data_IF_246225949549
#
_entry.id   IF_246225949549
#
_cell.length_a   1.000
_cell.length_b   1.000
_cell.length_c   1.000
_cell.angle_alpha   90.00
_cell.angle_beta   90.00
_cell.angle_gamma   90.00
#
_symmetry.space_group_name_H-M   'P 1'
#
loop_
_entity.id
_entity.type
_entity.pdbx_description
1 polymer ?
#
# COMPACT_ATOMS: atom_id res chain seq x y z
N UNK A 1 33.50 34.83 7.35
CA UNK A 1 32.86 34.21 7.93
C UNK A 1 33.46 32.89 7.57
N UNK A 2 33.65 31.75 8.22
CA UNK A 2 34.23 30.25 7.57
C UNK A 2 32.99 29.53 8.29
N UNK A 3 32.59 28.99 6.80
CA UNK A 3 31.35 27.85 7.41
C UNK A 3 32.42 26.63 6.49
N UNK A 4 31.63 25.05 7.71
CA UNK A 4 32.07 23.92 7.11
C UNK A 4 31.08 23.09 7.12
N UNK A 5 31.23 22.45 6.17
CA UNK A 5 30.14 21.14 5.88
C UNK A 5 30.55 20.09 7.01
N UNK A 6 29.45 19.34 7.43
CA UNK A 6 29.39 17.71 7.98
C UNK A 6 28.54 16.56 7.31
N UNK A 7 29.42 15.72 6.99
CA UNK A 7 28.57 14.89 6.25
C UNK A 7 28.20 13.52 7.52
N UNK A 8 26.80 13.64 7.04
CA UNK A 8 26.19 12.73 8.26
C UNK A 8 25.74 11.58 7.00
N UNK A 9 25.72 10.34 7.16
CA UNK A 9 25.27 9.59 6.14
C UNK A 9 24.18 9.16 7.44
N UNK A 10 23.00 8.82 6.07
CA UNK A 10 21.66 8.87 6.35
C UNK A 10 20.90 7.17 5.76
N UNK A 11 20.16 7.01 6.06
CA UNK A 11 19.42 5.65 5.93
C UNK A 11 18.32 6.16 4.72
N UNK A 12 18.36 5.90 3.21
CA UNK A 12 17.03 6.14 2.84
C UNK A 12 15.58 5.67 3.50
N UNK A 13 14.81 6.70 3.58
CA UNK A 13 13.29 5.70 3.85
C UNK A 13 12.34 5.15 2.22
N UNK A 14 12.62 3.88 2.76
CA UNK A 14 11.61 3.26 2.28
C UNK A 14 9.86 3.18 2.43
N UNK A 15 8.97 3.64 1.98
CA UNK A 15 7.39 3.82 2.48
C UNK A 15 6.96 2.77 2.00
N UNK A 16 5.58 2.52 2.60
CA UNK A 16 4.64 1.47 2.37
C UNK A 16 4.48 1.88 1.10
N UNK A 17 3.53 0.53 0.44
CA UNK A 17 2.89 0.66 -0.26
C UNK A 17 1.51 1.59 -0.31
N UNK A 18 1.37 2.50 -1.57
CA UNK A 18 0.27 3.43 -1.26
C UNK A 18 -1.25 2.35 -1.48
N UNK A 19 -2.06 2.34 -0.53
CA UNK A 19 -3.22 1.23 -0.71
C UNK A 19 -4.45 2.89 -1.00
N UNK A 20 -5.16 3.03 -1.70
CA UNK A 20 -6.53 3.39 -1.70
C UNK A 20 -7.45 2.85 -0.94
N UNK A 21 -7.68 3.67 -0.26
CA UNK A 21 -9.06 3.80 1.25
C UNK A 21 -10.30 3.29 0.52
N UNK A 22 -10.48 3.32 -0.90
CA UNK A 22 -11.90 3.56 -1.61
C UNK A 22 -11.74 2.36 -2.39
N UNK A 23 -11.10 1.80 -3.33
CA UNK A 23 -11.27 0.56 -3.59
C UNK A 23 -10.32 -0.50 -3.10
N UNK A 24 -9.23 -0.25 -2.39
CA UNK A 24 -8.25 -1.04 -1.74
C UNK A 24 -6.94 -1.63 -2.55
N UNK A 25 -6.62 -1.11 -3.38
CA UNK A 25 -5.91 -1.56 -5.06
C UNK A 25 -4.67 -0.25 -4.30
N UNK A 26 -3.26 -0.97 -4.55
CA UNK A 26 -2.17 0.08 -4.63
C UNK A 26 -2.01 0.70 -6.26
N UNK A 27 -1.07 1.51 -5.47
CA UNK A 27 -0.74 2.45 -6.60
C UNK A 27 -1.36 3.81 -6.46
N UNK A 28 -2.32 4.01 -6.08
CA UNK A 28 -2.94 5.29 -6.33
C UNK A 28 -3.51 5.52 -4.64
N UNK A 29 -3.87 7.05 -4.88
CA UNK A 29 -4.67 7.95 -3.81
C UNK A 29 -6.27 7.67 -3.93
N UNK A 30 -6.99 7.99 -2.53
CA UNK A 30 -8.16 7.78 -2.88
C UNK A 30 -8.79 9.02 -3.52
N UNK A 31 -8.02 10.45 -3.81
CA UNK A 31 -8.67 11.49 -4.35
C UNK A 31 -8.56 11.24 -6.14
N UNK A 32 -7.79 9.88 -6.60
CA UNK A 32 -7.16 9.81 -8.17
C UNK A 32 -7.61 9.24 -8.32
N UNK A 33 -8.95 7.71 -7.42
CA UNK A 33 -9.52 6.39 -7.12
C UNK A 33 -10.78 6.73 -8.50
N UNK A 34 -11.17 6.02 -9.41
CA UNK A 34 -11.79 5.83 -10.61
C UNK A 34 -12.78 4.80 -9.73
N UNK A 35 -12.28 3.64 -8.92
CA UNK A 35 -13.18 2.91 -8.52
C UNK A 35 -14.18 2.82 -7.27
N UNK A 36 -14.83 1.78 -7.04
CA UNK A 36 -16.19 1.84 -6.14
C UNK A 36 -15.55 1.54 -4.58
N UNK A 37 -16.41 1.72 -3.95
CA UNK A 37 -16.16 1.37 -2.39
C UNK A 37 -16.26 -0.05 -2.48
N UNK A 38 -14.81 -0.51 -1.94
CA UNK A 38 -14.42 -1.76 -1.88
C UNK A 38 -14.22 -1.91 -0.45
N UNK A 39 -14.75 -3.28 0.42
CA UNK A 39 -14.40 -4.18 1.42
C UNK A 39 -13.10 -4.00 1.82
N UNK A 40 -12.37 -3.54 2.94
CA UNK A 40 -11.05 -4.13 3.05
C UNK A 40 -10.58 -5.05 3.32
N UNK A 41 -11.53 -6.20 4.16
CA UNK A 41 -11.85 -7.76 4.42
C UNK A 41 -11.95 -8.58 3.29
N UNK A 42 -12.63 -8.43 2.64
CA UNK A 42 -13.90 -9.34 1.83
C UNK A 42 -13.24 -8.91 0.56
N UNK A 43 -13.09 -7.53 0.03
CA UNK A 43 -12.78 -7.36 -1.19
C UNK A 43 -14.05 -7.10 -2.07
N UNK A 44 -15.17 -7.03 -1.38
CA UNK A 44 -16.45 -7.28 -2.22
C UNK A 44 -17.03 -5.68 -2.19
N UNK A 45 -18.07 -5.35 -3.10
CA UNK A 45 -18.93 -3.71 -2.98
C UNK A 45 -20.27 -4.23 -2.22
N UNK A 46 -20.69 -2.68 -1.89
CA UNK A 46 -21.71 -2.77 -1.20
C UNK A 46 -21.85 -2.92 0.62
N UNK A 47 -20.83 -3.10 1.12
CA UNK A 47 -20.98 -3.14 2.65
C UNK A 47 -19.97 -2.34 3.18
N UNK A 48 -19.54 -1.80 4.24
CA UNK A 48 -18.69 -1.06 5.02
C UNK A 48 -17.80 -2.22 5.46
N UNK A 49 -16.90 -2.38 5.99
CA UNK A 49 -15.85 -3.47 7.03
C UNK A 49 -16.37 -3.59 7.95
N UNK A 50 -17.24 -2.26 8.49
CA UNK A 50 -17.77 -2.76 10.33
C UNK A 50 -18.73 -3.91 9.93
N UNK A 51 -19.84 -4.15 8.69
CA UNK A 51 -20.46 -4.71 8.88
C UNK A 51 -20.25 -6.32 7.91
N UNK A 52 -18.96 -6.31 7.93
CA UNK A 52 -18.50 -7.30 6.70
C UNK A 52 -18.56 -8.78 7.34
N UNK A 53 -19.64 -9.50 6.86
CA UNK A 53 -19.70 -10.86 7.37
C UNK A 53 -19.03 -12.20 6.77
N UNK A 54 -18.76 -11.45 5.30
CA UNK A 54 -17.89 -12.79 4.64
C UNK A 54 -16.78 -12.84 5.44
N UNK A 55 -15.85 -13.90 4.49
CA UNK A 55 -14.79 -14.61 4.91
C UNK A 55 -13.59 -13.27 4.64
N UNK A 56 -12.35 -13.31 4.48
CA UNK A 56 -11.38 -12.59 4.31
C UNK A 56 -11.09 -12.51 3.23
N UNK A 57 -10.82 -12.13 2.15
CA UNK A 57 -10.27 -11.93 0.54
C UNK A 57 -9.62 -10.40 0.50
N UNK A 58 -8.38 -10.64 -0.36
CA UNK A 58 -8.00 -9.41 -0.66
C UNK A 58 -7.94 -9.72 -2.10
N UNK A 59 -8.29 -8.30 -2.19
CA UNK A 59 -8.73 -8.04 -3.81
C UNK A 59 -7.59 -8.07 -4.81
N UNK A 60 -6.20 -7.62 -3.91
CA UNK A 60 -4.95 -7.48 -4.86
C UNK A 60 -4.43 -9.04 -5.17
N UNK A 61 -4.85 -9.79 -4.67
CA UNK A 61 -3.87 -11.61 -4.38
C UNK A 61 -5.29 -12.84 -4.76
N UNK A 62 -6.47 -12.28 -3.70
CA UNK A 62 -7.47 -13.38 -4.13
C UNK A 62 -7.30 -14.74 -3.07
N UNK A 63 -6.14 -13.95 -2.25
CA UNK A 63 -6.24 -14.76 -0.70
C UNK A 63 -6.71 -14.69 0.38
N UNK A 64 -6.87 -15.31 1.35
CA UNK A 64 -7.75 -15.37 2.65
C UNK A 64 -6.57 -14.68 3.35
N UNK A 65 -6.99 -13.36 3.63
CA UNK A 65 -6.79 -12.25 4.33
C UNK A 65 -7.42 -11.08 4.06
N UNK A 66 -7.22 -10.04 4.33
CA UNK A 66 -7.87 -8.68 4.49
C UNK A 66 -6.82 -7.91 3.71
N UNK A 67 -6.95 -6.89 2.73
CA UNK A 67 -6.26 -6.20 1.53
C UNK A 67 -5.21 -5.44 2.55
N UNK A 68 -5.12 -5.30 3.68
CA UNK A 68 -3.88 -4.85 4.29
C UNK A 68 -3.03 -5.28 4.82
N UNK A 69 -3.15 -6.49 4.81
CA UNK A 69 -2.11 -7.56 5.20
C UNK A 69 -0.69 -7.03 4.41
N UNK A 70 0.30 -7.66 5.22
CA UNK A 70 1.35 -7.66 4.32
C UNK A 70 2.12 -8.80 4.40
N UNK A 71 1.40 -9.72 4.75
CA UNK A 71 1.96 -11.29 4.06
C UNK A 71 0.77 -11.44 2.29
N UNK A 72 0.47 -10.52 2.01
CA UNK A 72 0.07 -10.34 0.40
C UNK A 72 1.26 -10.37 -0.58
N UNK A 73 1.10 -10.64 -1.46
CA UNK A 73 2.14 -11.72 -2.22
C UNK A 73 2.19 -9.90 -3.03
N UNK A 74 1.08 -9.28 -3.89
CA UNK A 74 1.12 -8.05 -4.27
C UNK A 74 1.73 -6.64 -3.13
N UNK A 75 1.08 -6.92 -1.87
CA UNK A 75 2.05 -5.93 -1.26
C UNK A 75 3.38 -6.05 -1.04
N UNK A 76 4.21 -7.34 -1.11
CA UNK A 76 5.95 -7.35 -0.96
C UNK A 76 6.07 -7.21 -2.37
N UNK A 77 5.60 -7.15 -3.53
CA UNK A 77 5.92 -6.78 -4.68
C UNK A 77 6.41 -5.30 -4.95
N UNK A 78 5.01 -4.70 -4.40
CA UNK A 78 5.29 -3.16 -4.79
C UNK A 78 5.85 -2.78 -3.59
N UNK A 79 6.29 -3.60 -2.52
CA UNK A 79 7.44 -3.07 -1.78
C UNK A 79 8.47 -3.16 -2.05
N UNK A 80 8.81 -4.44 -2.93
CA UNK A 80 10.06 -3.83 -3.88
C UNK A 80 10.30 -3.03 -4.53
N UNK A 81 9.37 -2.84 -5.64
CA UNK A 81 9.56 -1.82 -6.32
C UNK A 81 9.34 -0.12 -5.74
N UNK A 82 8.89 -0.40 -4.90
CA UNK A 82 9.28 0.84 -3.90
C UNK A 82 10.95 1.32 -3.02
N UNK A 83 11.13 -0.16 -2.97
CA UNK A 83 12.36 -0.12 -2.42
C UNK A 83 13.44 0.25 -3.77
N UNK A 84 13.45 -0.59 -5.28
CA UNK A 84 14.01 0.13 -6.11
C UNK A 84 13.90 1.48 -6.38
N UNK A 85 13.00 2.01 -6.12
CA UNK A 85 12.99 3.60 -6.79
C UNK A 85 13.32 4.23 -5.95
N UNK A 86 13.80 4.18 -4.21
CA UNK A 86 14.49 4.48 -3.33
C UNK A 86 15.78 4.63 -3.80
N UNK A 87 16.21 3.73 -3.63
CA UNK A 87 17.81 2.70 -3.76
C UNK A 87 18.52 3.10 -4.97
N UNK A 88 17.75 2.94 -6.46
CA UNK A 88 18.34 3.61 -7.48
C UNK A 88 18.30 5.08 -7.76
N UNK A 89 17.23 5.68 -7.17
CA UNK A 89 16.95 7.24 -7.32
C UNK A 89 16.00 7.56 -8.46
N UNK A 90 15.22 6.30 -8.91
CA UNK A 90 13.83 6.63 -9.80
C UNK A 90 12.60 6.84 -9.87
#
# INVERSE_FOLDING_TARGET
IKAGYQNCKVRPYIPNPLRCFKCQKFGHSTNNCRGNETCSRCGQTGHSFKSCLFPENCVNCNENHSANSRQCLKWKQEKQILTIKVTQNL
#
